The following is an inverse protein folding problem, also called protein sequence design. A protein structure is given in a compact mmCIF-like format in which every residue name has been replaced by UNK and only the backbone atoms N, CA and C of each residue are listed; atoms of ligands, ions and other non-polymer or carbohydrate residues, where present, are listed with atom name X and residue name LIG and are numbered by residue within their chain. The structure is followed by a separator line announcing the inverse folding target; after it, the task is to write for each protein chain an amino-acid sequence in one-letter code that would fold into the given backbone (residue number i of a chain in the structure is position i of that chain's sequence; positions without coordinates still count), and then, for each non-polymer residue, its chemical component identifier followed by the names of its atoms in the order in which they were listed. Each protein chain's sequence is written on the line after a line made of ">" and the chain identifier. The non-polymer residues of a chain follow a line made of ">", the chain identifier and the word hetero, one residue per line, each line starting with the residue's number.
data_IF_050944141186
#
_entry.id   IF_050944141186
#
_cell.length_a   1.000
_cell.length_b   1.000
_cell.length_c   1.000
_cell.angle_alpha   90.00
_cell.angle_beta   90.00
_cell.angle_gamma   90.00
#
_symmetry.space_group_name_H-M   'P 1'
#
loop_
_entity.id
_entity.type
_entity.pdbx_description
1 polymer ?
#
# COMPACT_ATOMS: atom_id res chain seq x y z
N UNK A 1 -93.68 -12.71 -14.05
CA UNK A 1 -93.17 -10.93 -13.85
C UNK A 1 -92.30 -10.75 -14.84
N UNK A 2 -93.00 -10.21 -16.22
CA UNK A 2 -92.04 -9.45 -17.03
C UNK A 2 -91.46 -8.25 -15.94
N UNK A 3 -90.35 -7.97 -16.30
CA UNK A 3 -89.69 -6.83 -17.24
C UNK A 3 -88.81 -6.49 -17.52
N UNK A 4 -88.13 -6.56 -19.13
CA UNK A 4 -87.18 -6.12 -19.77
C UNK A 4 -86.77 -4.72 -19.26
N UNK A 5 -85.40 -4.14 -19.57
CA UNK A 5 -84.39 -3.21 -19.99
C UNK A 5 -83.73 -3.83 -21.11
N UNK A 6 -83.85 -3.51 -22.12
CA UNK A 6 -82.88 -3.59 -23.26
C UNK A 6 -81.80 -2.43 -23.17
N UNK A 7 -80.36 -2.78 -23.35
CA UNK A 7 -79.30 -1.83 -23.75
C UNK A 7 -78.70 -2.69 -24.69
N UNK A 8 -78.36 -1.75 -25.94
CA UNK A 8 -78.25 -1.92 -27.24
C UNK A 8 -77.02 -2.84 -27.78
N UNK A 9 -76.69 -3.80 -28.34
CA UNK A 9 -75.26 -4.31 -28.47
C UNK A 9 -74.68 -3.42 -29.11
N UNK A 10 -73.34 -3.17 -29.21
CA UNK A 10 -72.63 -3.33 -30.49
C UNK A 10 -71.61 -4.21 -30.33
N UNK A 11 -71.34 -5.62 -30.65
CA UNK A 11 -70.62 -6.25 -31.46
C UNK A 11 -69.38 -5.55 -31.51
N UNK A 12 -68.16 -5.47 -31.00
CA UNK A 12 -66.59 -5.30 -31.39
C UNK A 12 -66.22 -6.16 -32.96
N UNK A 13 -66.08 -5.76 -33.82
CA UNK A 13 -65.78 -6.40 -35.45
C UNK A 13 -64.64 -7.57 -34.58
N UNK A 14 -64.01 -8.63 -34.93
CA UNK A 14 -63.78 -9.86 -35.02
C UNK A 14 -62.72 -9.11 -35.68
N UNK A 15 -61.20 -9.31 -35.03
CA UNK A 15 -60.14 -9.19 -35.29
C UNK A 15 -59.27 -9.97 -36.37
N UNK A 16 -60.17 -9.61 -37.61
CA UNK A 16 -59.69 -10.24 -38.78
C UNK A 16 -58.22 -9.96 -38.82
N UNK A 17 -56.97 -11.08 -39.00
CA UNK A 17 -55.61 -10.72 -39.06
C UNK A 17 -55.50 -10.05 -40.04
N UNK A 18 -55.30 -8.96 -40.30
CA UNK A 18 -54.33 -8.01 -40.85
C UNK A 18 -53.06 -8.37 -40.50
N UNK A 19 -52.71 -8.63 -41.97
CA UNK A 19 -51.11 -8.90 -41.63
C UNK A 19 -50.38 -8.07 -41.41
N UNK A 20 -49.45 -8.08 -40.22
CA UNK A 20 -47.96 -7.35 -39.73
C UNK A 20 -47.39 -6.97 -41.10
N UNK A 21 -47.49 -5.55 -40.88
CA UNK A 21 -46.73 -4.74 -42.01
C UNK A 21 -45.48 -5.88 -42.89
N UNK A 22 -46.66 -5.80 -44.25
CA UNK A 22 -45.26 -6.35 -45.88
C UNK A 22 -43.87 -5.65 -45.21
N UNK A 23 -42.45 -6.50 -44.77
CA UNK A 23 -41.63 -6.82 -45.11
C UNK A 23 -40.75 -6.82 -46.20
N UNK A 24 -41.75 -7.43 -47.28
CA UNK A 24 -41.59 -7.17 -48.64
C UNK A 24 -41.44 -5.85 -49.46
N UNK A 25 -41.66 -5.01 -48.81
CA UNK A 25 -41.26 -3.33 -49.13
C UNK A 25 -40.03 -2.57 -48.71
N UNK A 26 -39.23 -3.81 -47.70
CA UNK A 26 -37.89 -2.93 -47.42
C UNK A 26 -36.36 -3.44 -48.40
N UNK A 27 -37.33 -4.28 -48.88
CA UNK A 27 -36.37 -4.48 -49.83
C UNK A 27 -35.95 -3.97 -51.20
N UNK A 28 -36.84 -2.88 -51.41
CA UNK A 28 -37.32 -1.87 -52.82
C UNK A 28 -35.97 -0.86 -52.22
N UNK A 29 -35.01 -0.63 -51.35
CA UNK A 29 -34.44 0.30 -50.74
C UNK A 29 -32.86 0.10 -50.39
N UNK A 30 -32.78 -1.31 -50.92
CA UNK A 30 -31.14 -1.50 -50.88
C UNK A 30 -30.60 -1.44 -49.48
N UNK A 31 -31.16 -1.28 -48.44
CA UNK A 31 -30.42 -0.89 -47.27
C UNK A 31 -29.76 -1.98 -45.84
N UNK A 32 -28.90 -1.89 -45.98
CA UNK A 32 -28.72 -3.16 -45.06
C UNK A 32 -28.17 -2.69 -43.41
N UNK A 33 -29.11 -3.79 -42.62
CA UNK A 33 -29.34 -3.35 -41.54
C UNK A 33 -27.70 -3.68 -40.38
N UNK A 34 -27.59 -2.94 -39.88
CA UNK A 34 -25.85 -3.01 -38.88
C UNK A 34 -26.61 -2.64 -37.49
N UNK A 35 -25.39 -3.31 -36.91
CA UNK A 35 -25.65 -3.60 -35.31
C UNK A 35 -24.22 -3.26 -35.01
N UNK A 36 -24.35 -2.46 -33.69
CA UNK A 36 -22.86 -2.20 -32.74
C UNK A 36 -23.43 -2.78 -31.33
N UNK A 37 -22.98 -3.47 -30.64
CA UNK A 37 -22.72 -3.71 -29.15
C UNK A 37 -21.60 -2.92 -28.44
N UNK A 38 -21.34 -2.69 -27.20
CA UNK A 38 -20.44 -2.29 -26.44
C UNK A 38 -20.96 -2.09 -24.96
N UNK A 39 -19.81 -1.54 -24.46
CA UNK A 39 -19.88 -0.88 -23.01
C UNK A 39 -19.99 0.29 -22.41
N UNK A 40 -20.77 0.69 -21.87
CA UNK A 40 -20.73 2.23 -21.63
C UNK A 40 -20.73 2.36 -19.98
N UNK A 41 -20.53 3.41 -19.40
CA UNK A 41 -20.36 3.95 -17.76
C UNK A 41 -21.75 4.08 -17.50
N UNK A 42 -22.16 3.89 -16.47
CA UNK A 42 -24.10 4.33 -16.05
C UNK A 42 -24.37 5.86 -16.19
N UNK A 43 -23.44 6.65 -15.56
CA UNK A 43 -23.67 8.15 -15.77
C UNK A 43 -23.85 8.90 -16.89
N UNK A 44 -22.81 7.83 -17.93
CA UNK A 44 -23.08 8.73 -19.60
C UNK A 44 -23.67 8.09 -20.47
N UNK A 45 -24.74 6.59 -19.89
CA UNK A 45 -26.29 6.82 -20.75
C UNK A 45 -26.77 8.13 -21.14
N UNK A 46 -27.07 8.47 -19.83
CA UNK A 46 -28.35 9.25 -20.92
C UNK A 46 -27.75 10.36 -21.39
N UNK A 47 -26.58 10.87 -21.11
CA UNK A 47 -26.36 12.35 -22.34
C UNK A 47 -25.98 11.09 -24.10
N UNK A 48 -25.46 9.79 -23.78
CA UNK A 48 -25.14 9.13 -25.20
C UNK A 48 -26.44 8.85 -25.62
N UNK A 49 -27.62 8.31 -25.44
CA UNK A 49 -28.90 8.50 -26.04
C UNK A 49 -29.59 9.79 -26.83
N UNK A 50 -29.53 10.89 -25.80
CA UNK A 50 -29.65 11.92 -26.26
C UNK A 50 -28.75 12.31 -27.76
N UNK A 51 -27.65 12.24 -27.55
CA UNK A 51 -26.84 12.51 -28.59
C UNK A 51 -26.88 11.49 -30.00
N UNK A 52 -27.11 10.40 -29.66
CA UNK A 52 -27.73 9.40 -30.37
C UNK A 52 -28.78 9.39 -31.43
N UNK A 53 -30.30 10.14 -30.61
CA UNK A 53 -31.11 10.97 -31.15
C UNK A 53 -30.92 12.21 -31.80
N UNK A 54 -30.42 13.46 -31.81
CA UNK A 54 -30.01 14.41 -32.20
C UNK A 54 -29.20 14.14 -33.85
N UNK A 55 -28.08 13.26 -33.29
CA UNK A 55 -27.28 13.14 -34.61
C UNK A 55 -27.90 12.17 -35.95
N UNK A 56 -28.77 11.18 -34.69
CA UNK A 56 -29.16 10.24 -36.02
C UNK A 56 -30.80 10.50 -36.54
N UNK A 57 -31.30 11.38 -35.64
CA UNK A 57 -32.46 12.14 -36.27
C UNK A 57 -34.07 10.58 -36.04
N UNK A 58 -33.56 9.79 -35.23
CA UNK A 58 -34.23 8.56 -34.84
C UNK A 58 -34.34 7.33 -36.00
N UNK A 59 -33.09 7.07 -36.79
CA UNK A 59 -33.23 5.77 -37.68
C UNK A 59 -32.42 5.28 -36.64
N UNK A 60 -31.91 5.36 -35.82
CA UNK A 60 -31.40 3.92 -34.39
C UNK A 60 -32.30 3.71 -33.53
N UNK A 61 -32.11 2.58 -33.11
CA UNK A 61 -32.93 1.92 -31.60
C UNK A 61 -31.73 1.53 -30.96
N UNK A 62 -31.53 1.84 -29.50
CA UNK A 62 -30.86 1.92 -28.79
C UNK A 62 -31.65 1.13 -27.37
N UNK A 63 -31.28 -0.29 -27.43
CA UNK A 63 -31.36 -1.17 -26.48
C UNK A 63 -29.97 -0.79 -25.16
N UNK A 64 -30.61 -0.87 -24.12
CA UNK A 64 -29.08 -0.82 -22.90
C UNK A 64 -29.64 -2.05 -21.62
N UNK A 65 -28.72 -2.88 -20.87
CA UNK A 65 -29.20 -3.38 -19.81
C UNK A 65 -28.06 -3.23 -18.58
N UNK A 66 -28.04 -3.08 -17.87
CA UNK A 66 -27.14 -2.54 -16.85
C UNK A 66 -26.78 -4.13 -16.58
N UNK A 67 -25.49 -4.17 -15.83
CA UNK A 67 -24.73 -5.62 -15.74
C UNK A 67 -24.94 -5.91 -14.45
N UNK A 68 -25.39 -7.42 -13.91
CA UNK A 68 -25.65 -7.56 -12.82
C UNK A 68 -24.74 -7.35 -11.88
N UNK A 69 -23.10 -7.72 -12.41
CA UNK A 69 -21.76 -7.78 -11.64
C UNK A 69 -21.11 -6.72 -11.98
N UNK A 70 -20.77 -5.72 -11.04
CA UNK A 70 -19.47 -4.98 -11.04
C UNK A 70 -18.54 -5.54 -11.37
N UNK A 71 -18.17 -4.52 -11.95
CA UNK A 71 -16.49 -4.68 -12.64
C UNK A 71 -15.62 -3.54 -12.60
N UNK A 72 -14.31 -3.97 -11.55
CA UNK A 72 -13.82 -3.09 -11.52
C UNK A 72 -13.01 -2.27 -12.88
N UNK A 73 -13.18 -0.72 -12.87
CA UNK A 73 -12.80 0.15 -13.60
C UNK A 73 -11.16 0.22 -13.92
N UNK A 74 -10.50 -0.25 -14.66
CA UNK A 74 -9.12 -0.31 -14.96
C UNK A 74 -8.14 1.15 -14.56
N UNK A 75 -9.17 1.73 -14.83
CA UNK A 75 -8.20 3.59 -14.66
C UNK A 75 -8.28 3.88 -13.16
N UNK A 76 -9.94 3.76 -12.55
CA UNK A 76 -10.11 4.45 -11.46
C UNK A 76 -9.77 3.09 -10.07
N UNK A 77 -10.15 2.32 -10.70
CA UNK A 77 -9.81 1.15 -9.39
C UNK A 77 -11.36 0.79 -8.79
N UNK A 78 -12.33 1.58 -9.40
CA UNK A 78 -13.74 1.45 -8.53
C UNK A 78 -14.77 0.49 -8.95
N UNK A 79 -15.13 -0.09 -8.38
CA UNK A 79 -16.36 -1.23 -8.85
C UNK A 79 -17.59 -0.59 -9.11
N UNK A 80 -17.51 -0.37 -10.48
CA UNK A 80 -18.66 0.01 -11.17
C UNK A 80 -19.85 -1.48 -12.28
N UNK A 81 -21.15 -0.91 -12.07
CA UNK A 81 -21.93 -1.64 -12.05
C UNK A 81 -22.34 -0.84 -14.08
N UNK A 82 -21.33 -1.76 -15.08
CA UNK A 82 -21.15 -0.95 -16.29
C UNK A 82 -22.50 -1.24 -17.18
N UNK A 83 -23.14 -0.82 -18.50
CA UNK A 83 -23.70 -0.74 -18.70
C UNK A 83 -23.75 -1.62 -20.31
N UNK A 84 -24.03 -2.51 -20.98
CA UNK A 84 -24.09 -3.05 -21.64
C UNK A 84 -25.52 -2.44 -22.87
N UNK A 85 -24.93 -2.24 -23.66
CA UNK A 85 -25.93 -1.15 -25.71
C UNK A 85 -25.85 -2.03 -26.66
N UNK A 86 -27.02 -1.83 -27.25
CA UNK A 86 -27.16 -2.12 -28.50
C UNK A 86 -27.52 -1.57 -29.09
N UNK A 87 -26.92 -0.58 -30.34
CA UNK A 87 -27.24 0.06 -31.18
C UNK A 87 -27.93 -0.57 -32.81
N UNK A 88 -29.04 -0.68 -32.81
CA UNK A 88 -28.92 -1.19 -34.38
C UNK A 88 -29.35 0.16 -35.35
N UNK A 89 -29.04 0.05 -36.50
CA UNK A 89 -29.28 1.64 -37.21
C UNK A 89 -28.85 1.00 -38.51
N UNK A 90 -29.37 1.74 -39.82
CA UNK A 90 -30.33 1.81 -41.30
C UNK A 90 -29.19 2.20 -42.18
N UNK A 91 -28.21 1.67 -42.66
CA UNK A 91 -27.12 2.14 -43.67
C UNK A 91 -26.07 2.64 -43.18
N UNK A 92 -24.76 2.65 -43.91
CA UNK A 92 -23.48 2.39 -43.59
C UNK A 92 -23.34 4.00 -43.00
N UNK A 93 -24.00 4.95 -43.79
CA UNK A 93 -23.50 6.72 -43.21
C UNK A 93 -23.62 6.68 -41.76
N UNK A 94 -25.11 6.01 -41.12
CA UNK A 94 -25.62 6.29 -39.80
C UNK A 94 -24.80 5.71 -39.14
N UNK A 95 -24.13 4.35 -39.57
CA UNK A 95 -23.30 3.59 -39.09
C UNK A 95 -21.50 4.22 -38.46
N UNK A 96 -21.20 4.88 -39.65
CA UNK A 96 -20.30 5.73 -39.42
C UNK A 96 -19.82 6.70 -38.23
N UNK A 97 -21.31 7.82 -38.13
CA UNK A 97 -21.90 8.50 -36.94
C UNK A 97 -22.10 7.88 -35.34
N UNK A 98 -22.75 6.60 -35.28
CA UNK A 98 -22.89 5.97 -34.24
C UNK A 98 -21.72 5.49 -33.75
N UNK A 99 -20.53 4.83 -34.91
CA UNK A 99 -19.56 4.99 -33.90
C UNK A 99 -18.29 5.43 -33.51
N UNK A 100 -18.42 7.17 -34.09
CA UNK A 100 -17.25 8.34 -33.94
C UNK A 100 -18.32 8.81 -32.11
N UNK A 101 -19.69 8.26 -32.36
CA UNK A 101 -20.19 8.37 -30.97
C UNK A 101 -19.78 7.88 -29.81
N UNK A 102 -19.47 6.40 -30.49
CA UNK A 102 -19.44 5.79 -29.54
C UNK A 102 -17.66 5.99 -28.81
N UNK A 103 -16.76 6.64 -30.16
CA UNK A 103 -15.72 7.02 -29.93
C UNK A 103 -15.40 7.91 -28.79
N UNK A 104 -16.56 9.20 -28.93
CA UNK A 104 -16.77 10.60 -28.45
C UNK A 104 -16.88 10.32 -26.75
N UNK A 105 -17.54 9.09 -26.52
CA UNK A 105 -17.77 8.61 -25.14
C UNK A 105 -17.27 7.68 -24.41
N UNK A 106 -16.45 7.27 -24.98
CA UNK A 106 -15.41 6.54 -24.58
C UNK A 106 -15.89 4.78 -24.63
N UNK A 107 -16.70 4.63 -25.44
CA UNK A 107 -17.65 3.29 -25.00
C UNK A 107 -16.60 2.22 -25.59
N UNK A 108 -16.48 0.76 -25.17
CA UNK A 108 -15.78 -0.28 -25.51
C UNK A 108 -16.71 -0.80 -26.24
N UNK A 109 -16.40 -1.03 -27.44
CA UNK A 109 -17.28 -1.34 -28.81
C UNK A 109 -16.65 -3.26 -28.85
N UNK A 110 -17.17 -3.81 -29.23
CA UNK A 110 -17.26 -5.53 -29.72
C UNK A 110 -17.59 -5.66 -30.84
N UNK A 111 -17.04 -6.13 -31.39
CA UNK A 111 -17.54 -6.87 -33.25
C UNK A 111 -18.91 -8.05 -32.31
N UNK A 112 -20.10 -7.30 -33.04
CA UNK A 112 -21.29 -7.78 -33.06
C UNK A 112 -21.37 -9.38 -34.12
N UNK A 113 -21.57 -10.11 -34.00
CA UNK A 113 -21.31 -11.43 -34.77
C UNK A 113 -22.96 -11.64 -35.64
N UNK A 114 -22.45 -11.78 -36.39
CA UNK A 114 -23.48 -11.70 -37.78
C UNK A 114 -24.65 -13.11 -37.95
N UNK A 115 -23.73 -14.41 -37.61
CA UNK A 115 -24.54 -15.64 -37.71
C UNK A 115 -24.16 -15.94 -35.99
N UNK A 116 -25.54 -17.21 -35.76
CA UNK A 116 -25.63 -17.76 -34.60
C UNK A 116 -24.09 -18.66 -34.37
N UNK A 117 -23.69 -19.27 -35.47
CA UNK A 117 -22.13 -19.91 -35.59
C UNK A 117 -21.20 -19.22 -35.18
N UNK A 118 -20.85 -18.24 -35.73
CA UNK A 118 -19.77 -17.23 -35.41
C UNK A 118 -19.87 -17.06 -33.87
N UNK A 119 -21.04 -16.78 -33.11
CA UNK A 119 -21.07 -16.60 -32.21
C UNK A 119 -20.76 -17.33 -31.05
N UNK A 120 -20.94 -18.71 -31.17
CA UNK A 120 -20.76 -19.55 -30.63
C UNK A 120 -19.13 -20.00 -30.53
N UNK A 121 -18.66 -19.94 -31.82
CA UNK A 121 -17.56 -20.10 -32.21
C UNK A 121 -16.52 -18.71 -31.26
N UNK A 122 -16.58 -17.83 -31.35
CA UNK A 122 -16.10 -16.38 -30.58
C UNK A 122 -16.24 -16.90 -28.57
N UNK A 123 -17.38 -17.45 -28.25
CA UNK A 123 -17.61 -17.39 -26.86
C UNK A 123 -16.66 -18.50 -26.82
N UNK A 124 -16.83 -19.74 -27.74
CA UNK A 124 -15.88 -20.98 -26.96
C UNK A 124 -13.96 -20.30 -26.77
N UNK A 125 -13.92 -19.24 -28.03
CA UNK A 125 -12.51 -19.07 -28.15
C UNK A 125 -11.92 -18.15 -26.95
N UNK A 126 -12.62 -17.17 -26.56
CA UNK A 126 -12.77 -16.57 -25.52
C UNK A 126 -12.78 -17.17 -24.43
N UNK A 127 -13.79 -18.21 -23.80
CA UNK A 127 -13.41 -19.23 -22.95
C UNK A 127 -12.52 -19.93 -23.17
N UNK A 128 -11.83 -20.55 -24.00
CA UNK A 128 -10.19 -20.74 -23.93
C UNK A 128 -9.45 -19.91 -23.13
N UNK A 129 -9.20 -18.73 -24.05
CA UNK A 129 -8.58 -17.31 -23.66
C UNK A 129 -8.60 -17.17 -21.91
N UNK A 130 -9.72 -16.88 -21.93
CA UNK A 130 -9.97 -16.61 -20.34
C UNK A 130 -9.33 -17.51 -19.69
N UNK A 131 -9.47 -19.07 -19.60
CA UNK A 131 -8.76 -19.84 -18.80
C UNK A 131 -7.14 -20.00 -18.71
N UNK A 132 -6.27 -19.60 -20.11
CA UNK A 132 -5.21 -19.44 -20.07
C UNK A 132 -4.57 -18.46 -19.38
N UNK A 133 -5.58 -17.30 -19.53
CA UNK A 133 -5.26 -16.10 -18.48
C UNK A 133 -5.32 -15.99 -17.74
N UNK A 134 -6.30 -16.61 -16.86
CA UNK A 134 -6.22 -17.60 -15.11
C UNK A 134 -4.83 -18.26 -14.58
N UNK A 135 -4.38 -19.13 -16.03
CA UNK A 135 -3.44 -19.96 -15.66
C UNK A 135 -1.90 -18.98 -15.23
N UNK A 136 -2.00 -18.04 -16.13
CA UNK A 136 -0.55 -17.29 -15.91
C UNK A 136 -0.95 -16.70 -15.20
N UNK A 137 -1.95 -15.84 -14.65
CA UNK A 137 -2.24 -14.68 -13.46
C UNK A 137 -2.14 -15.97 -12.05
N UNK A 138 -2.36 -17.20 -12.22
CA UNK A 138 -1.57 -17.83 -10.70
C UNK A 138 -0.84 -18.42 -10.93
N UNK A 139 0.24 -19.04 -12.20
CA UNK A 139 1.40 -19.44 -12.68
C UNK A 139 2.31 -18.12 -11.78
N UNK A 140 2.16 -16.90 -12.31
CA UNK A 140 3.18 -15.13 -11.97
C UNK A 140 2.36 -15.32 -10.03
N UNK A 141 1.63 -14.91 -9.90
CA UNK A 141 1.28 -14.75 -8.31
C UNK A 141 1.45 -15.97 -7.38
N UNK A 142 1.76 -16.90 -7.60
CA UNK A 142 2.54 -18.44 -7.21
C UNK A 142 4.13 -17.80 -7.34
N UNK A 143 4.84 -17.22 -8.74
CA UNK A 143 6.19 -17.17 -8.54
C UNK A 143 6.25 -15.80 -7.65
N UNK A 144 5.76 -15.03 -8.02
CA UNK A 144 6.10 -13.47 -6.53
C UNK A 144 6.13 -13.71 -4.96
N UNK A 145 5.06 -15.09 -5.22
CA UNK A 145 4.97 -15.25 -3.52
C UNK A 145 6.00 -16.22 -3.53
N UNK A 146 7.16 -16.95 -4.01
CA UNK A 146 8.06 -17.78 -3.46
C UNK A 146 9.33 -16.37 -4.02
N UNK A 147 9.53 -15.61 -4.90
CA UNK A 147 10.57 -14.87 -4.74
C UNK A 147 9.98 -13.97 -3.41
N UNK A 148 9.02 -13.56 -3.34
CA UNK A 148 8.76 -12.62 -2.04
C UNK A 148 9.30 -13.38 -0.53
N UNK A 149 8.58 -14.48 -0.30
CA UNK A 149 9.28 -15.24 0.61
C UNK A 149 10.79 -15.52 0.90
N UNK A 150 11.42 -15.77 -0.10
CA UNK A 150 12.73 -15.61 0.01
C UNK A 150 13.59 -14.59 0.25
N UNK A 151 12.96 -13.32 -0.09
CA UNK A 151 13.75 -12.06 -0.34
C UNK A 151 13.05 -11.72 1.83
N UNK A 152 12.12 -12.22 1.94
CA UNK A 152 11.78 -11.58 3.24
C UNK A 152 12.52 -12.17 4.35
N UNK A 153 13.24 -13.89 4.37
CA UNK A 153 14.34 -14.22 4.81
C UNK A 153 15.40 -13.93 4.98
N UNK A 154 15.91 -12.68 3.86
CA UNK A 154 17.17 -12.18 3.50
C UNK A 154 17.36 -10.88 4.11
N UNK A 155 15.88 -9.99 3.60
CA UNK A 155 16.04 -8.79 3.98
C UNK A 155 16.35 -7.87 5.48
N UNK A 156 16.09 -8.85 6.28
CA UNK A 156 16.47 -8.19 7.83
C UNK A 156 18.26 -8.36 8.66
N UNK A 157 18.69 -9.44 7.52
CA UNK A 157 20.26 -9.74 7.83
C UNK A 157 20.81 -8.29 6.74
N UNK A 158 20.56 -8.55 5.18
CA UNK A 158 21.09 -6.89 4.39
C UNK A 158 20.97 -5.29 5.34
N UNK A 159 20.01 -5.56 5.56
CA UNK A 159 19.66 -4.49 6.04
C UNK A 159 20.56 -4.53 7.21
N UNK A 160 20.56 -5.02 8.03
CA UNK A 160 21.92 -5.04 9.21
C UNK A 160 23.00 -4.71 8.76
N UNK A 161 23.42 -5.10 7.87
CA UNK A 161 24.83 -5.17 7.07
C UNK A 161 25.07 -3.98 6.33
N UNK A 162 23.95 -3.46 5.89
CA UNK A 162 23.86 -1.87 4.97
C UNK A 162 24.08 -0.75 6.41
N UNK A 163 23.49 -0.80 7.24
CA UNK A 163 23.51 -0.04 8.11
C UNK A 163 24.90 -0.03 9.12
N UNK A 164 25.37 -1.35 9.53
CA UNK A 164 26.62 -1.30 9.81
C UNK A 164 27.73 -0.58 9.25
N UNK A 165 27.72 -1.44 7.43
CA UNK A 165 28.77 -0.65 6.89
C UNK A 165 28.60 1.07 6.53
N UNK A 166 27.50 1.68 6.13
CA UNK A 166 26.84 3.14 6.45
C UNK A 166 27.49 3.76 7.91
N UNK A 167 27.63 2.93 8.93
CA UNK A 167 27.70 3.29 9.99
C UNK A 167 29.53 3.49 10.54
N UNK A 168 30.04 2.71 9.51
CA UNK A 168 31.37 2.59 9.52
C UNK A 168 32.54 3.42 8.58
N UNK A 169 31.16 3.80 7.81
CA UNK A 169 31.99 4.47 6.36
C UNK A 169 31.80 5.84 7.13
N UNK A 170 30.50 6.28 7.52
CA UNK A 170 30.38 7.78 8.26
C UNK A 170 31.43 7.69 9.25
N UNK A 171 32.03 6.97 10.41
CA UNK A 171 33.24 7.09 11.23
C UNK A 171 34.39 7.24 10.49
N UNK A 172 34.56 6.81 9.71
CA UNK A 172 36.37 6.77 8.23
C UNK A 172 35.91 8.27 7.93
N UNK A 173 34.87 8.79 7.77
CA UNK A 173 35.25 9.64 7.04
C UNK A 173 34.97 11.15 7.86
N UNK A 174 34.70 10.58 9.72
CA UNK A 174 34.97 11.80 10.79
C UNK A 174 36.81 12.01 11.01
N UNK A 175 37.59 10.63 10.75
CA UNK A 175 39.12 10.16 10.61
C UNK A 175 39.23 11.49 9.84
N UNK A 176 40.47 11.72 10.52
CA UNK A 176 42.15 12.67 9.40
C UNK A 176 42.68 11.83 8.66
N UNK A 177 43.16 12.01 7.17
CA UNK A 177 43.87 11.27 6.62
C UNK A 177 45.09 11.58 6.61
N UNK A 178 46.11 10.58 6.75
CA UNK A 178 47.52 11.64 6.75
C UNK A 178 48.06 10.36 5.39
N UNK A 179 48.48 11.46 4.09
CA UNK A 179 48.67 11.15 2.83
C UNK A 179 49.79 10.30 2.56
N UNK A 180 51.14 10.58 4.16
CA UNK A 180 52.52 10.06 4.09
C UNK A 180 52.54 8.31 4.19
N UNK A 181 51.40 8.41 5.53
CA UNK A 181 52.00 6.92 6.01
C UNK A 181 50.56 5.96 5.23
N UNK A 182 49.58 6.63 4.37
CA UNK A 182 47.90 6.19 4.32
C UNK A 182 47.38 5.25 5.38
N UNK A 183 47.78 6.14 6.58
CA UNK A 183 46.83 5.75 7.73
C UNK A 183 45.73 6.89 8.19
N UNK A 184 44.91 6.46 8.80
CA UNK A 184 43.95 7.13 9.35
C UNK A 184 44.18 7.01 10.70
N UNK A 185 43.95 8.79 10.99
CA UNK A 185 44.60 9.36 12.33
C UNK A 185 43.06 9.72 13.19
N UNK A 186 42.44 8.75 14.20
CA UNK A 186 41.59 9.31 14.64
C UNK A 186 41.60 9.92 16.54
N UNK A 187 40.91 11.10 17.04
CA UNK A 187 40.85 11.51 18.02
C UNK A 187 39.66 10.82 18.94
N UNK A 188 39.69 10.49 20.20
CA UNK A 188 38.68 10.11 20.49
C UNK A 188 38.67 10.04 21.89
N UNK A 189 37.13 9.81 22.28
CA UNK A 189 37.21 9.98 23.96
C UNK A 189 36.60 8.73 24.35
N UNK A 190 37.81 8.00 25.21
CA UNK A 190 37.76 6.56 26.27
C UNK A 190 37.60 6.86 27.75
N UNK A 191 36.78 5.87 28.04
CA UNK A 191 37.17 6.06 29.59
C UNK A 191 38.26 5.44 29.95
N UNK A 192 39.05 5.90 30.75
CA UNK A 192 40.49 4.98 31.44
C UNK A 192 40.02 3.54 31.72
N UNK A 193 39.19 3.37 32.73
CA UNK A 193 38.85 1.38 32.62
C UNK A 193 39.00 1.08 31.09
N UNK A 194 38.51 1.34 30.41
CA UNK A 194 38.24 0.05 29.12
C UNK A 194 38.81 0.35 28.40
N UNK A 195 40.42 1.34 28.41
CA UNK A 195 41.59 1.38 27.75
C UNK A 195 42.34 0.29 27.23
N UNK A 196 42.17 -0.86 28.22
CA UNK A 196 42.75 -2.34 28.21
C UNK A 196 41.92 -3.06 27.27
N UNK A 197 40.94 -2.91 26.67
CA UNK A 197 39.45 -3.38 26.32
C UNK A 197 40.03 -2.76 24.43
N UNK A 198 40.06 -1.51 24.46
CA UNK A 198 40.05 -1.10 22.76
C UNK A 198 41.23 -1.53 22.35
N UNK A 199 42.98 -1.60 23.40
CA UNK A 199 43.96 -1.91 22.69
C UNK A 199 43.92 -3.16 22.08
N UNK A 200 42.99 -3.82 23.29
CA UNK A 200 42.96 -5.42 22.37
C UNK A 200 41.74 -6.27 21.08
N UNK A 201 40.99 -4.55 21.86
CA UNK A 201 39.90 -5.00 20.31
C UNK A 201 40.92 -4.85 18.86
N UNK A 202 41.95 -3.17 18.89
CA UNK A 202 42.48 -3.28 17.95
C UNK A 202 43.82 -4.02 17.60
N UNK A 203 44.31 -5.25 18.75
CA UNK A 203 44.91 -6.12 18.33
C UNK A 203 44.60 -7.03 17.55
N UNK A 204 43.16 -7.31 18.10
CA UNK A 204 42.76 -8.50 16.92
C UNK A 204 42.21 -7.56 15.44
N UNK A 205 41.71 -6.38 15.39
CA UNK A 205 41.16 -6.09 14.03
C UNK A 205 42.99 -6.44 13.31
N UNK A 206 43.66 -5.79 14.03
CA UNK A 206 44.99 -5.58 13.04
C UNK A 206 45.58 -7.06 12.55
N UNK A 207 45.70 -8.23 13.79
CA UNK A 207 45.59 -9.90 13.06
C UNK A 207 44.92 -9.94 12.18
N UNK A 208 43.27 -9.93 12.57
CA UNK A 208 42.32 -10.37 10.95
C UNK A 208 42.59 -9.52 9.63
N UNK A 209 43.19 -8.72 9.90
CA UNK A 209 43.44 -7.88 8.96
C UNK A 209 44.86 -8.25 7.88
N UNK A 210 45.22 -9.00 8.58
CA UNK A 210 46.78 -9.01 8.27
C UNK A 210 47.76 -7.76 7.89
N UNK A 211 47.26 -6.80 8.45
CA UNK A 211 47.86 -5.41 8.16
C UNK A 211 49.64 -5.35 8.83
N UNK A 212 50.53 -5.06 7.70
CA UNK A 212 51.97 -4.76 7.93
C UNK A 212 52.36 -3.95 9.10
N UNK A 213 51.11 -2.78 9.27
CA UNK A 213 51.25 -1.75 10.69
C UNK A 213 50.82 -2.02 11.75
N UNK A 214 50.51 -2.21 13.08
CA UNK A 214 50.34 -2.21 13.79
C UNK A 214 49.59 -1.47 14.20
N UNK A 215 48.03 -1.21 14.55
CA UNK A 215 47.31 -0.23 14.72
C UNK A 215 47.39 0.10 16.21
N UNK A 216 47.94 1.55 17.13
CA UNK A 216 47.90 2.11 18.09
C UNK A 216 47.40 3.07 18.35
N UNK A 217 47.28 2.98 20.13
CA UNK A 217 46.81 3.62 20.76
C UNK A 217 47.46 4.84 21.77
N UNK A 218 47.66 5.94 21.45
CA UNK A 218 48.28 6.89 21.77
C UNK A 218 47.85 7.92 23.20
N UNK A 219 47.86 8.30 24.44
CA UNK A 219 47.28 9.13 25.14
C UNK A 219 47.66 10.64 24.95
N UNK A 220 46.85 11.40 24.54
CA UNK A 220 47.10 12.81 24.49
C UNK A 220 46.49 13.49 25.53
N UNK A 221 47.59 14.21 25.80
CA UNK A 221 47.08 15.57 27.21
C UNK A 221 46.21 16.25 26.17
N UNK A 222 45.04 17.15 26.98
CA UNK A 222 44.02 17.81 26.48
C UNK A 222 43.78 18.43 27.59
N UNK A 223 43.45 20.20 27.08
CA UNK A 223 42.91 21.12 27.85
C UNK A 223 41.24 21.11 28.09
N UNK A 224 40.63 20.22 26.96
CA UNK A 224 39.16 20.13 26.61
C UNK A 224 38.16 19.41 27.67
N UNK A 225 37.50 19.69 27.44
CA UNK A 225 36.63 19.23 28.57
C UNK A 225 35.92 17.94 28.39
N UNK A 226 36.30 16.82 28.81
CA UNK A 226 35.83 15.74 28.44
C UNK A 226 34.22 15.13 29.09
N UNK A 227 33.59 14.39 27.83
CA UNK A 227 31.97 14.44 27.97
C UNK A 227 32.12 13.32 29.32
N UNK A 228 31.06 13.58 30.07
CA UNK A 228 30.54 12.64 31.25
C UNK A 228 29.73 11.99 31.13
N UNK A 229 30.49 10.02 31.63
CA UNK A 229 29.81 8.70 31.33
C UNK A 229 29.58 8.26 32.67
N UNK A 230 28.16 8.22 32.60
CA UNK A 230 27.39 7.39 33.63
C UNK A 230 26.98 6.14 33.51
N UNK A 231 27.62 5.33 34.05
CA UNK A 231 27.39 3.38 34.09
C UNK A 231 26.14 3.30 34.57
N UNK A 232 24.91 2.92 33.69
CA UNK A 232 23.91 3.20 33.72
C UNK A 232 23.73 1.20 34.05
N UNK A 233 22.86 0.55 34.66
CA UNK A 233 22.26 -0.50 34.98
C UNK A 233 20.84 -0.38 34.20
N UNK A 234 19.80 -1.64 33.73
CA UNK A 234 18.77 -1.98 33.63
C UNK A 234 17.62 -0.81 34.21
N UNK A 235 18.33 -1.11 35.62
CA UNK A 235 17.16 -0.21 36.76
C UNK A 235 17.52 1.09 36.98
N UNK A 236 18.73 1.18 36.60
CA UNK A 236 19.37 2.83 37.22
C UNK A 236 19.19 3.93 35.90
N UNK A 237 18.84 3.16 34.58
CA UNK A 237 18.76 3.89 32.85
C UNK A 237 17.86 4.90 33.06
N UNK A 238 16.35 4.02 33.68
CA UNK A 238 15.34 5.02 33.87
C UNK A 238 15.33 6.33 34.52
N UNK A 239 15.91 6.07 35.79
CA UNK A 239 15.89 7.47 36.96
C UNK A 239 17.28 8.08 35.96
N UNK A 240 18.29 7.61 35.53
CA UNK A 240 19.31 8.54 34.93
C UNK A 240 18.58 9.55 33.65
N UNK A 241 17.93 8.84 33.38
CA UNK A 241 17.39 9.27 31.72
C UNK A 241 16.59 10.62 32.40
N UNK A 242 15.72 10.70 33.91
CA UNK A 242 15.23 11.71 34.30
C UNK A 242 15.84 12.51 34.77
N UNK A 243 16.83 12.18 35.41
CA UNK A 243 18.09 13.54 35.71
C UNK A 243 18.20 14.44 34.32
N UNK A 244 18.94 13.49 33.28
CA UNK A 244 19.62 14.44 32.07
C UNK A 244 18.71 14.51 30.98
N UNK A 245 17.42 14.36 31.24
CA UNK A 245 16.32 15.13 30.66
C UNK A 245 16.49 16.96 31.44
N UNK A 246 16.91 17.00 32.38
CA UNK A 246 17.00 18.34 33.28
C UNK A 246 18.49 19.29 32.70
N UNK A 247 19.34 18.40 32.48
CA UNK A 247 20.40 18.28 31.57
C UNK A 247 21.64 17.38 32.32
N UNK A 248 22.87 17.91 31.25
CA UNK A 248 23.59 16.43 31.49
C UNK A 248 24.73 17.18 32.52
N UNK A 249 25.00 16.74 33.45
CA UNK A 249 26.41 17.39 34.80
C UNK A 249 27.69 17.47 33.72
N UNK A 250 28.57 18.52 34.78
CA UNK A 250 29.86 18.73 34.27
C UNK A 250 30.58 17.12 34.65
N UNK A 251 32.19 17.57 33.98
CA UNK A 251 32.99 16.13 34.17
C UNK A 251 33.44 16.25 35.41
N UNK A 252 33.39 14.93 36.31
CA UNK A 252 33.23 14.60 37.73
C UNK A 252 32.60 15.51 38.46
N UNK A 253 31.31 16.21 38.31
CA UNK A 253 29.72 16.50 38.99
C UNK A 253 29.39 15.17 39.88
N UNK A 254 28.69 15.39 40.94
CA UNK A 254 28.21 14.16 41.58
C UNK A 254 27.03 14.34 41.07
N UNK A 255 26.66 13.04 40.61
CA UNK A 255 25.38 12.12 40.01
C UNK A 255 24.42 12.37 40.87
N UNK A 256 23.21 13.19 40.75
CA UNK A 256 22.14 13.27 41.77
C UNK A 256 21.43 11.75 42.03
N UNK A 257 21.69 11.25 40.03
CA UNK A 257 20.81 10.27 40.08
C UNK A 257 20.51 8.91 41.22
N UNK A 258 21.55 8.34 42.31
CA UNK A 258 21.68 7.35 42.93
C UNK A 258 20.47 8.05 44.00
N UNK A 259 20.55 9.38 44.46
CA UNK A 259 19.46 9.74 45.35
C UNK A 259 18.18 10.15 44.96
N UNK A 260 17.68 10.62 43.32
CA UNK A 260 16.76 10.53 43.04
C UNK A 260 15.85 8.52 42.67
N UNK A 261 16.89 7.35 42.94
CA UNK A 261 16.46 6.48 42.77
C UNK A 261 15.02 6.54 44.45
N UNK A 262 15.81 6.96 45.29
CA UNK A 262 14.91 6.78 46.66
C UNK A 262 13.79 7.84 46.49
N UNK A 263 14.44 8.78 46.39
CA UNK A 263 13.64 10.41 46.82
C UNK A 263 12.39 11.07 45.80
N UNK A 264 12.59 10.28 44.61
CA UNK A 264 11.80 10.62 43.63
C UNK A 264 10.49 9.62 43.84
N UNK A 265 10.41 8.40 43.66
CA UNK A 265 9.32 7.81 44.34
C UNK A 265 8.92 8.01 45.59
N UNK A 266 9.70 7.90 46.19
CA UNK A 266 9.29 8.72 47.87
C UNK A 266 8.11 9.77 47.86
N UNK A 267 8.72 11.15 47.28
CA UNK A 267 8.29 12.43 47.17
C UNK A 267 6.75 12.39 46.20
N UNK A 268 7.16 11.28 45.14
CA UNK A 268 5.33 11.04 44.65
C UNK A 268 4.77 10.27 45.15
N UNK A 269 5.12 9.42 46.26
CA UNK A 269 4.04 8.82 47.40
C UNK A 269 3.45 9.72 48.00
N UNK A 270 3.82 10.71 48.77
CA UNK A 270 3.91 11.91 49.93
C UNK A 270 2.68 12.44 49.20
N UNK A 271 2.58 13.00 47.56
CA UNK A 271 1.94 13.85 46.93
C UNK A 271 0.72 12.94 46.26
N UNK A 272 0.80 11.27 46.19
CA UNK A 272 -0.42 10.89 45.29
C UNK A 272 -0.76 9.81 46.10
N UNK A 273 -1.23 10.03 48.00
CA UNK A 273 -1.47 9.27 49.09
C UNK A 273 -2.69 8.70 49.09
N UNK A 274 -2.90 7.66 47.99
CA UNK A 274 -4.10 7.16 47.82
C UNK A 274 -3.62 5.53 48.13
N UNK A 275 -3.77 4.35 49.38
CA UNK A 275 -3.80 3.06 49.19
C UNK A 275 -4.13 2.70 47.55
N UNK A 276 -5.77 2.57 47.69
CA UNK A 276 -6.38 2.13 46.30
C UNK A 276 -5.38 2.31 45.11
N UNK A 277 -5.34 3.41 44.53
CA UNK A 277 -4.48 3.50 43.31
C UNK A 277 -3.13 3.46 43.48
N UNK A 278 -2.03 3.20 44.65
CA UNK A 278 -1.23 2.69 44.72
C UNK A 278 -0.94 1.36 44.62
N UNK A 279 -2.06 0.38 44.77
CA UNK A 279 -2.29 -0.99 44.43
C UNK A 279 -2.52 -1.15 43.23
N UNK A 280 -3.69 -0.63 42.14
CA UNK A 280 -3.31 -0.48 40.79
C UNK A 280 -2.06 -0.27 40.25
N UNK A 281 -1.13 0.80 40.57
CA UNK A 281 -0.13 1.22 39.77
C UNK A 281 0.69 0.37 40.50
N UNK A 282 1.04 -0.43 41.52
CA UNK A 282 2.02 -1.46 41.71
C UNK A 282 1.63 -2.91 40.78
N UNK A 283 0.13 -3.54 40.64
CA UNK A 283 0.04 -4.63 39.84
C UNK A 283 0.47 -4.03 38.12
N UNK A 284 0.10 -2.52 37.82
CA UNK A 284 0.52 -2.53 36.67
C UNK A 284 1.88 -2.94 36.30
N UNK A 285 2.75 -1.85 37.02
CA UNK A 285 4.15 -1.93 37.07
C UNK A 285 4.89 -3.14 36.96
N UNK A 286 4.30 -4.20 38.39
CA UNK A 286 4.44 -5.85 38.09
C UNK A 286 4.48 -6.35 36.90
N UNK A 287 2.98 -6.18 36.15
CA UNK A 287 2.72 -6.53 34.83
C UNK A 287 3.68 -6.53 33.74
N UNK A 288 4.10 -4.94 33.68
CA UNK A 288 4.82 -4.35 32.49
C UNK A 288 6.01 -5.27 32.72
N UNK A 289 6.75 -5.40 34.10
CA UNK A 289 7.78 -6.28 34.34
C UNK A 289 8.05 -7.49 34.12
N UNK A 290 7.14 -8.46 34.48
CA UNK A 290 6.70 -9.52 33.56
C UNK A 290 6.65 -9.72 32.06
N UNK A 291 5.94 -8.61 31.62
CA UNK A 291 5.71 -8.82 30.19
C UNK A 291 6.93 -8.05 29.35
N UNK A 292 7.78 -8.04 30.10
CA UNK A 292 9.48 -7.31 29.35
C UNK A 292 9.68 -8.13 28.15
N UNK A 293 9.57 -9.64 28.56
CA UNK A 293 10.09 -10.33 27.56
C UNK A 293 8.85 -10.34 26.06
N UNK A 294 7.93 -10.03 26.46
CA UNK A 294 6.85 -10.36 25.00
C UNK A 294 7.20 -9.64 24.03
N UNK A 295 7.50 -10.49 22.92
CA UNK A 295 8.16 -9.86 21.70
C UNK A 295 7.84 -8.65 21.17
N UNK A 296 6.14 -8.84 20.98
CA UNK A 296 5.38 -7.45 21.08
C UNK A 296 6.03 -5.88 21.60
N UNK A 297 6.13 -5.83 22.84
CA UNK A 297 6.48 -4.72 23.53
C UNK A 297 7.92 -4.55 22.80
N UNK A 298 8.50 -5.46 22.77
CA UNK A 298 10.35 -5.29 22.15
C UNK A 298 10.29 -4.93 20.75
N UNK A 299 8.88 -5.12 19.54
CA UNK A 299 9.11 -4.50 18.20
C UNK A 299 8.84 -3.06 18.29
N UNK A 300 7.96 -2.17 19.49
CA UNK A 300 8.06 -0.93 19.21
C UNK A 300 9.00 -0.27 19.48
N UNK A 301 9.73 -0.47 20.73
CA UNK A 301 10.83 -0.19 21.01
C UNK A 301 12.37 -0.05 19.78
N UNK A 302 11.72 -1.48 18.72
CA UNK A 302 12.99 -1.38 17.53
C UNK A 302 12.62 -0.03 16.44
N UNK A 303 11.32 0.34 16.24
CA UNK A 303 11.07 1.13 15.64
C UNK A 303 11.34 2.40 15.84
N UNK A 304 11.30 3.03 17.14
CA UNK A 304 11.51 4.57 17.46
C UNK A 304 12.85 4.71 17.62
N UNK A 305 13.81 3.44 17.84
CA UNK A 305 15.57 3.46 17.17
C UNK A 305 15.79 3.58 15.94
N UNK A 306 14.76 3.28 15.16
CA UNK A 306 15.09 3.46 13.85
C UNK A 306 14.68 4.87 13.08
N UNK A 307 13.35 5.48 13.26
CA UNK A 307 13.11 7.01 13.57
C UNK A 307 14.20 7.59 13.85
N UNK A 308 14.92 7.45 14.74
CA UNK A 308 15.69 8.11 15.36
C UNK A 308 17.68 8.45 14.27
N UNK A 309 17.22 7.20 13.88
CA UNK A 309 18.83 6.90 12.89
C UNK A 309 18.56 7.69 11.11
N UNK A 310 16.94 8.03 11.13
CA UNK A 310 16.95 8.15 9.42
C UNK A 310 16.66 9.82 9.53
N UNK A 311 16.45 10.34 10.96
CA UNK A 311 16.33 12.19 11.48
C UNK A 311 18.15 12.69 11.47
N UNK A 312 19.28 11.63 11.75
CA UNK A 312 19.92 12.31 11.91
C UNK A 312 21.34 12.08 10.83
#
# INVERSE_FOLDING_TARGET
>A
LDLSHQAQFEEFPSLDKEPLMDYTNMQRLGAKLGFIAGIIHPWKVGPFERMLWRVCKGYTILTYEELDIPLEDPESGEDVKWVVFLVSYWGEQIGQKVKKICDCYHCHVYPYPNTNQERKDIVAGLNTRIQDLHTVLYRTEEYLQQVLSKASESIHTWLIQVRKMKAIYHILNLCSFDVTNKCLIAEVWCPVADLPKVRQALEEGSRKSMATVPSFVNRIPTTDTPPTLLRTNKFTSGFQNIVDAYGVGNYQEVNPGPYTIVTFPFLFAVMFGDFGHGLIMSVFALWMVLSENNPKLKRTRNEVRLSRLQVN
#
